data_IF_681645435667
#
_entry.id   IF_681645435667
#
_cell.length_a   1.000
_cell.length_b   1.000
_cell.length_c   1.000
_cell.angle_alpha   90.00
_cell.angle_beta   90.00
_cell.angle_gamma   90.00
#
_symmetry.space_group_name_H-M   'P 1'
#
loop_
_entity.id
_entity.type
_entity.pdbx_description
1 polymer ?
#
# COMPACT_ATOMS: atom_id res chain seq x y z
N UNK A 1 6.90 -14.89 -15.47
CA UNK A 1 6.85 -14.16 -13.90
C UNK A 1 7.80 -14.89 -12.73
N UNK A 2 9.03 -14.52 -12.52
CA UNK A 2 9.71 -14.67 -11.46
C UNK A 2 8.74 -14.69 -10.08
N UNK A 3 8.15 -15.71 -9.59
CA UNK A 3 7.60 -15.45 -8.80
C UNK A 3 8.19 -15.92 -7.24
N UNK A 4 9.47 -16.68 -7.05
CA UNK A 4 9.82 -16.59 -5.92
C UNK A 4 10.79 -15.27 -5.83
N UNK A 5 11.56 -14.75 -6.87
CA UNK A 5 11.57 -13.20 -6.85
C UNK A 5 11.01 -12.36 -5.98
N UNK A 6 9.39 -12.32 -6.48
CA UNK A 6 8.24 -11.43 -6.56
C UNK A 6 8.14 -11.81 -4.73
N UNK A 7 8.06 -12.74 -4.24
CA UNK A 7 7.59 -13.22 -2.95
C UNK A 7 8.75 -12.49 -2.11
N UNK A 8 10.22 -12.43 -2.55
CA UNK A 8 10.98 -12.28 -1.68
C UNK A 8 10.91 -10.37 -1.21
N UNK A 9 10.52 -10.12 -2.46
CA UNK A 9 10.64 -8.34 -2.59
C UNK A 9 9.34 -8.12 -1.71
N UNK A 10 7.97 -9.03 -1.82
CA UNK A 10 6.99 -8.21 -1.25
C UNK A 10 6.73 -8.92 0.26
N UNK A 11 7.82 -9.76 0.87
CA UNK A 11 8.58 -9.58 2.21
C UNK A 11 9.07 -8.31 2.54
N UNK A 12 10.26 -8.06 1.63
CA UNK A 12 11.13 -7.07 2.13
C UNK A 12 10.52 -5.46 2.37
N UNK A 13 9.66 -5.25 1.48
CA UNK A 13 8.32 -4.34 1.86
C UNK A 13 7.87 -4.08 2.72
N UNK A 14 7.08 -5.33 2.97
CA UNK A 14 6.44 -6.13 4.97
C UNK A 14 6.97 -5.07 5.62
N UNK A 15 8.54 -5.85 5.72
CA UNK A 15 9.09 -5.54 6.68
C UNK A 15 9.58 -3.80 6.80
N UNK A 16 9.43 -3.35 6.03
CA UNK A 16 10.02 -2.06 5.85
C UNK A 16 8.68 -1.21 6.22
N UNK A 17 7.50 -1.84 5.77
CA UNK A 17 6.39 -1.21 6.05
C UNK A 17 6.33 -1.07 7.72
N UNK A 18 6.23 -2.39 8.10
CA UNK A 18 6.69 -2.80 9.71
C UNK A 18 7.43 -1.61 10.74
N UNK A 19 8.28 -1.70 10.28
CA UNK A 19 9.37 -0.76 10.31
C UNK A 19 9.02 0.56 10.32
N UNK A 20 8.29 1.09 9.09
CA UNK A 20 8.15 2.55 9.53
C UNK A 20 6.65 3.29 10.61
N UNK A 21 6.10 2.10 10.58
CA UNK A 21 4.64 2.06 11.20
C UNK A 21 5.13 2.41 12.50
N UNK A 22 6.26 1.23 13.30
CA UNK A 22 6.66 1.34 14.35
C UNK A 22 8.14 2.43 14.89
N UNK A 23 8.55 2.65 13.80
CA UNK A 23 9.68 4.03 14.26
C UNK A 23 9.73 5.11 13.86
N UNK A 24 8.99 5.24 13.05
CA UNK A 24 8.93 6.48 12.19
C UNK A 24 7.85 7.63 12.55
N UNK A 25 8.65 8.91 12.43
CA UNK A 25 7.91 10.34 13.40
C UNK A 25 6.58 10.60 12.68
N UNK A 26 6.45 10.03 10.84
CA UNK A 26 5.38 10.34 10.29
C UNK A 26 4.07 8.78 10.35
N UNK A 27 4.43 7.99 11.24
CA UNK A 27 3.95 6.86 11.62
C UNK A 27 2.45 7.19 11.58
N UNK A 28 1.17 6.54 11.40
CA UNK A 28 -0.20 6.77 11.27
C UNK A 28 -0.44 6.32 13.02
N UNK A 29 0.37 5.53 13.42
CA UNK A 29 0.07 4.54 14.84
C UNK A 29 0.35 6.19 16.10
N UNK A 30 -0.39 6.14 16.75
CA UNK A 30 -0.32 7.06 17.73
C UNK A 30 1.22 6.55 18.68
N UNK A 31 1.82 7.57 19.40
CA UNK A 31 3.24 7.11 20.20
C UNK A 31 2.78 6.55 21.55
N UNK A 32 1.76 6.36 21.90
CA UNK A 32 1.40 5.65 23.25
C UNK A 32 1.13 4.46 22.76
N UNK A 33 1.01 4.43 21.95
CA UNK A 33 0.61 2.55 21.15
C UNK A 33 1.87 2.16 20.37
N UNK A 34 2.71 2.72 19.63
CA UNK A 34 4.02 2.31 18.79
C UNK A 34 4.81 1.51 19.92
N UNK A 35 4.97 1.17 21.29
CA UNK A 35 5.91 0.17 21.97
C UNK A 35 4.97 -0.92 21.89
N UNK A 36 3.90 -1.22 21.57
CA UNK A 36 2.87 -2.16 21.60
C UNK A 36 2.62 -2.35 20.15
N UNK A 37 3.14 -2.11 19.52
CA UNK A 37 2.83 -2.29 17.65
C UNK A 37 4.36 -3.48 17.56
N UNK A 38 4.16 -4.51 17.19
CA UNK A 38 4.68 -5.41 16.56
C UNK A 38 4.61 -6.18 14.58
N UNK A 39 4.25 -5.84 14.61
CA UNK A 39 3.57 -5.68 12.69
C UNK A 39 1.99 -5.59 12.18
N UNK A 40 1.83 -5.55 10.98
CA UNK A 40 0.70 -5.50 10.36
C UNK A 40 0.30 -7.03 9.70
N UNK A 41 -0.92 -7.20 9.79
CA UNK A 41 -1.68 -8.80 9.83
C UNK A 41 -1.60 -7.92 7.92
N UNK A 42 -0.98 -9.23 7.62
CA UNK A 42 -0.59 -9.87 6.09
C UNK A 42 -1.10 -11.08 6.03
N UNK A 43 -1.79 -11.15 4.71
CA UNK A 43 -2.52 -12.30 3.95
C UNK A 43 -0.92 -12.82 2.96
N UNK A 44 -0.18 -14.14 3.35
CA UNK A 44 0.66 -15.14 2.36
C UNK A 44 0.63 -14.27 1.32
N UNK A 45 1.44 -14.24 0.34
CA UNK A 45 1.44 -14.27 -1.34
C UNK A 45 0.86 -15.16 -2.01
N UNK A 46 0.03 -15.13 -2.24
CA UNK A 46 -0.60 -15.94 -3.33
C UNK A 46 -0.39 -15.76 -4.71
N UNK A 47 0.41 -16.25 -5.42
CA UNK A 47 0.42 -15.67 -6.67
C UNK A 47 -1.01 -15.69 -7.85
N UNK A 48 -2.08 -16.75 -7.30
CA UNK A 48 -3.40 -16.79 -7.94
C UNK A 48 -3.55 -15.28 -8.14
N UNK A 49 -3.62 -13.90 -6.95
CA UNK A 49 -4.00 -12.61 -6.78
C UNK A 49 -2.87 -11.96 -7.70
N UNK A 50 -1.79 -12.38 -8.18
CA UNK A 50 -0.83 -11.46 -9.10
C UNK A 50 -1.42 -11.45 -10.51
N UNK A 51 -1.89 -10.73 -11.12
CA UNK A 51 -2.13 -10.81 -12.62
C UNK A 51 -1.41 -9.83 -13.44
N UNK A 52 -1.06 -9.94 -14.66
CA UNK A 52 0.02 -9.49 -15.63
C UNK A 52 -1.20 -8.53 -16.35
N UNK A 53 -1.26 -7.50 -16.40
CA UNK A 53 -2.92 -6.83 -17.25
C UNK A 53 -1.89 -5.62 -18.22
N UNK A 54 -2.31 -5.80 -19.59
CA UNK A 54 -2.32 -4.23 -20.22
C UNK A 54 -2.45 -2.70 -19.86
N UNK A 55 -1.79 -1.77 -19.55
CA UNK A 55 -1.59 -0.80 -19.12
C UNK A 55 -2.43 0.12 -20.47
N UNK A 56 -3.64 0.18 -20.73
CA UNK A 56 -4.31 0.91 -21.34
C UNK A 56 -4.51 2.24 -20.68
N UNK A 57 -4.01 3.38 -21.23
CA UNK A 57 -3.80 4.71 -21.25
C UNK A 57 -5.50 5.38 -21.64
N UNK A 58 -6.19 6.15 -20.72
CA UNK A 58 -7.18 6.72 -21.34
C UNK A 58 -7.21 8.11 -22.81
N UNK A 59 -7.67 7.67 -23.76
CA UNK A 59 -7.66 8.91 -24.30
C UNK A 59 -7.67 10.07 -24.10
N UNK A 60 -8.68 10.60 -23.46
CA UNK A 60 -9.22 11.61 -22.34
C UNK A 60 -8.72 11.35 -20.63
N UNK A 61 -8.07 12.54 -20.64
CA UNK A 61 -7.88 12.42 -19.41
C UNK A 61 -8.80 13.59 -18.72
N UNK A 62 -9.72 13.01 -17.13
CA UNK A 62 -10.80 13.67 -16.69
C UNK A 62 -10.16 14.00 -15.32
N UNK A 63 -10.65 14.94 -14.77
CA UNK A 63 -10.53 15.42 -13.26
C UNK A 63 -11.68 14.26 -12.72
N UNK A 64 -11.50 13.59 -11.69
CA UNK A 64 -12.71 12.82 -10.76
C UNK A 64 -12.53 13.51 -9.45
N UNK A 65 -13.48 13.68 -8.91
CA UNK A 65 -13.36 14.13 -7.62
C UNK A 65 -13.75 12.99 -6.30
N UNK A 66 -12.79 12.83 -5.65
CA UNK A 66 -12.96 11.54 -4.68
C UNK A 66 -13.18 12.48 -3.27
N UNK A 67 -13.54 12.03 -2.72
CA UNK A 67 -14.11 12.10 -0.60
C UNK A 67 -13.13 11.15 -0.02
N UNK A 68 -12.50 11.88 0.57
CA UNK A 68 -11.70 11.26 1.51
C UNK A 68 -12.38 10.93 2.63
N UNK A 69 -11.97 10.09 3.78
CA UNK A 69 -12.34 9.95 4.99
C UNK A 69 -12.64 11.81 6.02
N UNK A 70 -12.00 12.38 5.63
CA UNK A 70 -11.92 13.44 6.13
C UNK A 70 -13.27 14.64 5.73
N UNK A 71 -13.27 14.26 5.08
CA UNK A 71 -14.94 14.86 4.03
C UNK A 71 -14.20 15.75 3.17
N UNK A 72 -12.67 15.78 2.52
CA UNK A 72 -11.93 16.79 1.75
C UNK A 72 -12.19 15.70 0.28
N UNK A 73 -12.81 16.67 -0.40
CA UNK A 73 -12.50 16.32 -1.99
C UNK A 73 -11.34 16.44 -2.62
N UNK A 74 -10.76 15.26 -3.33
CA UNK A 74 -9.75 15.10 -4.03
C UNK A 74 -9.92 15.20 -5.41
N UNK A 75 -8.84 16.08 -5.77
CA UNK A 75 -8.93 15.90 -7.80
C UNK A 75 -8.07 14.99 -8.03
N UNK A 76 -8.74 13.80 -9.11
CA UNK A 76 -7.80 12.90 -9.26
C UNK A 76 -7.61 12.79 -10.72
N UNK A 77 -6.48 12.43 -11.93
CA UNK A 77 -6.69 11.86 -13.04
C UNK A 77 -7.26 10.53 -13.65
N UNK A 78 -8.29 10.46 -13.97
CA UNK A 78 -8.61 9.52 -15.13
C UNK A 78 -8.25 9.47 -16.33
#
# INVERSE_FOLDING_TARGET
>A
MNVEAWKRQIESERRQKDQFFKEHWQSPIPEKDRPRFKSLNYFPPDPKYRFELELHEHEKKKIVQIEDTGGNLRNMFR
#
